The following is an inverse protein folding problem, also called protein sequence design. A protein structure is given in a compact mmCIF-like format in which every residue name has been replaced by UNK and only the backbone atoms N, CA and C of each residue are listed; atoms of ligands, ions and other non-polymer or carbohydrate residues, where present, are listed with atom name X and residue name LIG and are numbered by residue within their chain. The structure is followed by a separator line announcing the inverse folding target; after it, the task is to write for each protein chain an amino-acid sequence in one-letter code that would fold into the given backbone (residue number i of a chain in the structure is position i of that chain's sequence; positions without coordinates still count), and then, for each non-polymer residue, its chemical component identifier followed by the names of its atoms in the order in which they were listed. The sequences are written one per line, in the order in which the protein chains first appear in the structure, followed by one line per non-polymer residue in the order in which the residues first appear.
data_IF_563860341410
#
_entry.id   IF_563860341410
#
_cell.length_a   1.000
_cell.length_b   1.000
_cell.length_c   1.000
_cell.angle_alpha   90.00
_cell.angle_beta   90.00
_cell.angle_gamma   90.00
#
_symmetry.space_group_name_H-M   'P 1'
#
loop_
_entity.id
_entity.type
_entity.pdbx_description
1 polymer ?
#
# COMPACT_ATOMS: atom_id res chain seq x y z
N UNK A 1 6.94 18.94 -1.20
CA UNK A 1 5.58 18.51 -0.64
C UNK A 1 5.49 17.27 -0.19
N UNK A 2 5.69 16.42 -1.11
CA UNK A 2 5.46 14.78 -1.06
C UNK A 2 6.48 14.04 -0.22
N UNK A 3 7.86 14.39 -0.05
CA UNK A 3 8.57 13.70 1.09
C UNK A 3 8.24 14.63 2.29
N UNK A 4 7.91 15.51 2.43
CA UNK A 4 7.41 16.29 4.15
C UNK A 4 6.14 15.67 3.95
N UNK A 5 5.07 15.36 3.48
CA UNK A 5 3.74 14.42 3.40
C UNK A 5 4.10 13.02 4.06
N UNK A 6 5.07 12.07 3.10
CA UNK A 6 6.12 10.78 4.03
C UNK A 6 6.37 11.26 5.27
N UNK A 7 7.32 11.94 5.42
CA UNK A 7 7.98 12.80 6.62
C UNK A 7 6.79 12.29 7.80
N UNK A 8 5.78 13.35 7.86
CA UNK A 8 4.67 13.55 8.68
C UNK A 8 3.93 12.42 8.94
N UNK A 9 3.34 11.87 7.88
CA UNK A 9 2.70 10.02 7.91
C UNK A 9 3.76 9.11 8.97
N UNK A 10 5.06 8.89 8.54
CA UNK A 10 6.20 8.05 9.00
C UNK A 10 6.33 8.47 10.70
N UNK A 11 6.30 9.94 10.99
CA UNK A 11 5.83 10.56 12.34
C UNK A 11 4.81 10.22 13.06
N UNK A 12 3.76 10.48 12.76
CA UNK A 12 2.16 9.88 13.24
C UNK A 12 2.04 8.74 13.20
N UNK A 13 3.08 7.77 12.99
CA UNK A 13 3.28 5.80 13.33
C UNK A 13 3.66 5.80 14.11
N UNK A 14 5.02 6.74 14.68
CA UNK A 14 5.64 6.40 15.85
C UNK A 14 4.69 7.44 16.88
N UNK A 15 3.68 8.11 17.16
CA UNK A 15 2.53 8.80 18.21
C UNK A 15 2.03 7.77 18.51
N UNK A 16 1.38 7.80 19.70
CA UNK A 16 0.37 6.92 20.57
C UNK A 16 -0.67 7.68 20.23
N UNK A 17 -1.46 6.41 19.56
CA UNK A 17 -2.68 6.58 19.13
C UNK A 17 -3.70 7.13 19.94
N UNK A 18 -4.37 8.71 19.76
CA UNK A 18 -5.77 8.93 21.19
C UNK A 18 -6.72 7.40 21.31
N UNK A 19 -7.05 7.56 22.65
CA UNK A 19 -7.93 6.48 23.51
C UNK A 19 -8.69 5.86 22.64
N UNK A 20 -9.45 7.39 21.89
CA UNK A 20 -11.16 6.97 21.39
C UNK A 20 -10.28 5.52 19.92
N UNK A 21 -9.54 5.79 19.02
CA UNK A 21 -9.22 4.81 18.37
C UNK A 21 -8.56 3.63 18.78
N UNK A 22 -7.94 3.57 19.62
CA UNK A 22 -6.88 2.30 19.93
C UNK A 22 -7.85 0.81 19.77
N UNK A 23 -8.89 1.31 20.04
CA UNK A 23 -9.93 -0.08 19.61
C UNK A 23 -9.65 -0.65 18.15
N UNK A 24 -9.57 0.22 17.36
CA UNK A 24 -9.23 0.20 15.58
C UNK A 24 -7.83 0.31 15.02
N UNK A 25 -6.86 0.19 15.57
CA UNK A 25 -5.76 0.36 15.31
C UNK A 25 -5.09 -0.34 13.88
N UNK A 26 -5.40 -1.89 14.24
CA UNK A 26 -5.45 -2.50 13.46
C UNK A 26 -5.64 -2.29 11.83
N UNK A 27 -7.38 -2.07 11.73
CA UNK A 27 -7.97 -1.52 10.96
C UNK A 27 -7.46 -0.17 10.58
N UNK A 28 -7.31 0.79 11.06
CA UNK A 28 -6.20 1.95 10.85
C UNK A 28 -5.02 1.72 10.15
N UNK A 29 -4.87 1.20 10.74
CA UNK A 29 -2.87 0.32 9.90
C UNK A 29 -3.35 -0.46 8.35
N UNK A 30 -3.99 -1.04 8.24
CA UNK A 30 -4.81 -1.86 7.15
C UNK A 30 -5.03 -1.06 6.10
N UNK A 31 -5.85 -0.35 5.91
CA UNK A 31 -6.58 1.16 5.88
C UNK A 31 -5.53 1.90 4.81
N UNK A 32 -4.80 2.45 5.66
CA UNK A 32 -3.48 3.55 5.77
C UNK A 32 -2.50 2.49 4.54
N UNK A 33 -2.10 0.97 4.80
CA UNK A 33 -1.57 0.62 3.55
C UNK A 33 -2.10 0.31 1.90
N UNK A 34 -3.38 0.08 2.43
CA UNK A 34 -4.35 0.01 1.64
C UNK A 34 -4.44 1.30 0.56
N UNK A 35 -4.60 2.50 1.14
CA UNK A 35 -4.45 4.12 0.46
C UNK A 35 -3.11 4.08 0.25
N UNK A 36 -1.94 3.77 0.54
CA UNK A 36 -0.96 4.25 0.06
C UNK A 36 -0.37 3.04 -1.02
N UNK A 37 -0.64 1.88 -1.24
CA UNK A 37 -0.42 1.09 -2.00
C UNK A 37 -1.58 1.45 -3.45
N UNK A 38 -2.94 1.97 -3.26
CA UNK A 38 -3.31 2.62 -4.21
C UNK A 38 -3.02 3.76 -4.84
N UNK A 39 -2.66 4.53 -4.26
CA UNK A 39 -2.05 6.25 -4.39
C UNK A 39 -1.12 6.25 -5.14
N UNK A 40 0.42 5.19 -4.71
CA UNK A 40 1.33 4.81 -5.28
C UNK A 40 1.40 4.03 -6.69
N UNK A 41 0.58 3.17 -6.69
CA UNK A 41 -0.06 2.32 -8.13
C UNK A 41 -0.31 2.96 -9.17
N UNK A 42 -2.01 4.02 -8.89
CA UNK A 42 -2.27 5.06 -9.94
C UNK A 42 -0.95 5.68 -10.11
N UNK A 43 -0.23 6.44 -9.56
CA UNK A 43 0.46 7.36 -9.72
C UNK A 43 1.56 7.14 -10.76
N UNK A 44 2.49 5.78 -10.46
CA UNK A 44 3.71 5.25 -11.08
C UNK A 44 3.73 3.71 -11.54
N UNK A 45 2.75 3.05 -11.65
CA UNK A 45 2.56 1.46 -11.78
C UNK A 45 2.08 1.74 -13.24
N UNK A 46 1.12 2.76 -13.90
CA UNK A 46 0.66 2.25 -15.30
C UNK A 46 0.28 1.02 -15.95
N UNK A 47 -0.56 0.52 -14.98
CA UNK A 47 -0.65 -1.25 -14.58
C UNK A 47 0.05 -2.35 -15.18
N UNK A 48 1.49 -1.59 -15.14
CA UNK A 48 2.74 -2.66 -14.96
C UNK A 48 2.88 -3.47 -13.36
N UNK A 49 2.73 -4.92 -13.68
CA UNK A 49 2.69 -5.71 -12.46
C UNK A 49 4.48 -5.61 -11.48
N UNK A 50 5.22 -5.01 -12.69
CA UNK A 50 6.55 -5.08 -11.96
C UNK A 50 6.94 -4.28 -11.04
N UNK A 51 6.33 -2.52 -11.52
CA UNK A 51 6.37 -1.54 -10.84
C UNK A 51 5.26 -1.95 -9.23
N UNK A 52 4.00 -2.52 -9.42
CA UNK A 52 2.81 -2.81 -8.46
C UNK A 52 4.00 -4.01 -7.54
N UNK A 53 4.57 -4.79 -7.92
CA UNK A 53 5.70 -5.78 -7.12
C UNK A 53 6.36 -4.92 -6.22
N UNK A 54 6.99 -3.97 -7.16
CA UNK A 54 8.18 -2.84 -6.38
C UNK A 54 7.16 -2.14 -5.20
N UNK A 55 6.16 -1.47 -5.75
CA UNK A 55 5.70 -0.73 -4.69
C UNK A 55 5.60 -1.41 -3.10
N UNK A 56 4.59 -2.99 -3.33
CA UNK A 56 4.43 -3.93 -2.32
C UNK A 56 6.08 -3.87 -1.75
N UNK A 57 6.48 -4.44 -2.12
CA UNK A 57 7.45 -4.89 -1.55
C UNK A 57 8.14 -3.66 -0.76
N UNK A 58 8.11 -2.48 -1.44
CA UNK A 58 9.06 -0.72 -0.13
C UNK A 58 7.70 -0.73 0.31
N UNK A 59 6.58 -0.85 0.70
CA UNK A 59 5.85 -0.39 1.65
C UNK A 59 5.77 -1.44 2.84
N UNK A 60 5.67 -2.87 2.31
CA UNK A 60 6.06 -4.23 2.94
C UNK A 60 7.36 -3.81 4.34
N UNK A 61 8.49 -3.76 3.80
CA UNK A 61 10.00 -3.00 4.37
C UNK A 61 9.47 -2.16 5.05
N UNK A 62 8.89 -1.04 4.59
CA UNK A 62 8.55 0.29 5.60
C UNK A 62 7.85 0.09 6.88
N UNK A 63 7.03 -0.94 6.67
CA UNK A 63 6.25 -0.87 7.73
C UNK A 63 6.79 -1.85 9.35
N UNK A 64 7.98 -3.15 8.17
CA UNK A 64 8.80 -3.14 9.38
C UNK A 64 9.97 -2.24 9.70
N UNK A 65 10.07 -1.38 9.41
CA UNK A 65 11.13 0.02 9.58
C UNK A 65 10.49 0.96 10.34
N UNK A 66 8.81 1.02 10.59
CA UNK A 66 8.49 1.95 11.32
C UNK A 66 8.02 0.85 12.36
N UNK A 67 7.87 0.22 12.96
CA UNK A 67 7.89 -1.17 14.12
C UNK A 67 9.71 -0.93 14.33
N UNK A 68 9.90 -1.34 14.34
CA UNK A 68 11.79 -1.31 14.38
C UNK A 68 12.39 0.73 14.56
N UNK A 69 11.33 1.23 14.21
CA UNK A 69 11.71 2.85 14.65
C UNK A 69 11.07 3.17 16.15
N UNK A 70 9.64 2.64 16.19
CA UNK A 70 9.12 2.83 16.92
C UNK A 70 9.91 2.01 18.64
N UNK A 71 10.15 1.09 18.31
CA UNK A 71 11.42 0.15 19.22
C UNK A 71 12.43 1.02 19.59
N UNK A 72 13.18 1.94 18.61
CA UNK A 72 14.14 2.80 18.37
C UNK A 72 14.30 3.77 19.29
N UNK A 73 12.71 4.58 19.08
CA UNK A 73 12.17 5.65 19.36
C UNK A 73 12.39 5.37 20.91
N UNK A 74 11.84 4.14 21.86
CA UNK A 74 11.87 4.30 22.91
C UNK A 74 12.95 3.78 23.70
N UNK A 75 14.44 3.46 23.30
CA UNK A 75 15.31 2.95 23.55
C UNK A 75 15.87 4.51 23.42
N UNK A 76 16.26 5.39 22.31
CA UNK A 76 16.75 6.80 22.32
C UNK A 76 16.08 7.74 22.95
N UNK A 77 14.79 8.24 22.94
CA UNK A 77 14.15 9.12 23.41
C UNK A 77 12.81 9.18 24.37
N UNK A 78 12.97 8.10 24.82
CA UNK A 78 11.91 7.46 26.09
C UNK A 78 10.50 7.58 24.92
N UNK A 79 10.17 8.12 23.86
CA UNK A 79 8.57 8.50 23.59
C UNK A 79 7.99 6.97 24.23
N UNK A 80 6.49 7.42 24.71
CA UNK A 80 6.04 6.10 25.39
C UNK A 80 5.10 5.27 24.18
N UNK A 81 5.81 4.72 23.53
CA UNK A 81 5.35 4.10 22.03
C UNK A 81 5.70 2.83 21.81
N UNK A 82 5.21 1.75 21.65
CA UNK A 82 5.82 0.42 21.21
C UNK A 82 6.82 -0.47 21.72
N UNK A 83 6.26 -2.05 21.67
CA UNK A 83 7.32 -3.05 21.28
C UNK A 83 6.75 -2.91 20.14
N UNK A 84 7.59 -3.86 19.99
CA UNK A 84 7.63 -4.11 18.50
C UNK A 84 6.24 -5.17 18.53
N UNK A 85 4.92 -4.87 17.26
CA UNK A 85 3.65 -5.55 17.28
C UNK A 85 4.26 -6.32 15.86
N UNK A 86 4.51 -7.40 16.03
CA UNK A 86 3.92 -8.11 14.36
C UNK A 86 2.24 -8.63 14.15
N UNK A 87 1.46 -7.85 14.88
CA UNK A 87 0.04 -7.67 14.54
C UNK A 87 -0.26 -6.32 13.36
N UNK A 88 0.74 -5.45 13.86
CA UNK A 88 1.10 -4.26 13.01
C UNK A 88 1.37 -4.71 12.01
N UNK A 89 2.22 -5.27 11.69
CA UNK A 89 2.85 -5.67 10.25
C UNK A 89 1.88 -6.76 9.55
N UNK A 90 1.07 -7.80 10.02
CA UNK A 90 -0.33 -8.73 9.75
C UNK A 90 -1.09 -7.67 9.57
N UNK A 91 -1.69 -6.57 10.28
CA UNK A 91 -2.74 -5.47 9.81
C UNK A 91 -2.03 -4.43 8.47
N UNK A 92 -1.03 -4.12 8.37
CA UNK A 92 -0.04 -3.42 7.02
C UNK A 92 -0.38 -4.66 5.65
N UNK A 93 -0.20 -5.79 6.03
CA UNK A 93 0.11 -6.34 5.38
C UNK A 93 -1.47 -6.98 4.48
N UNK A 94 -2.34 -7.10 5.31
CA UNK A 94 -3.74 -7.36 4.70
C UNK A 94 -4.11 -6.09 4.25
N UNK A 95 -4.01 -5.28 4.75
CA UNK A 95 -3.98 -3.81 3.55
C UNK A 95 -3.78 -3.97 2.12
N UNK A 96 -2.12 -4.38 2.09
CA UNK A 96 -1.34 -4.30 0.89
C UNK A 96 -2.49 -5.67 -0.20
N UNK A 97 -2.57 -6.75 0.48
CA UNK A 97 -3.08 -7.74 -0.23
C UNK A 97 -4.21 -7.51 -0.22
N UNK A 98 -5.17 -6.84 0.21
CA UNK A 98 -6.66 -6.25 -0.18
C UNK A 98 -6.60 -5.62 -1.74
N UNK A 99 -5.85 -4.68 -1.13
CA UNK A 99 -5.49 -3.67 -2.60
C UNK A 99 -4.83 -4.40 -3.95
N UNK A 100 -3.69 -5.37 -3.63
CA UNK A 100 -3.35 -5.92 -4.90
C UNK A 100 -4.07 -6.64 -5.62
N UNK A 101 -5.47 -7.28 -4.90
CA UNK A 101 -6.16 -8.34 -5.17
C UNK A 101 -7.07 -7.59 -6.31
N UNK A 102 -7.72 -6.35 -5.75
CA UNK A 102 -8.45 -5.54 -6.57
C UNK A 102 -7.37 -4.91 -7.60
N UNK A 103 -6.28 -4.92 -7.84
CA UNK A 103 -5.42 -4.13 -8.19
C UNK A 103 -5.42 -5.15 -9.78
N UNK A 104 -5.01 -6.56 -9.34
CA UNK A 104 -4.82 -7.43 -10.02
C UNK A 104 -6.53 -7.75 -11.16
N UNK A 105 -7.61 -7.75 -10.55
CA UNK A 105 -8.81 -7.62 -11.15
C UNK A 105 -8.77 -6.31 -12.12
N UNK A 106 -8.35 -4.92 -11.88
CA UNK A 106 -8.63 -4.15 -12.40
C UNK A 106 -7.43 -4.47 -14.18
N UNK A 107 -5.89 -4.62 -13.18
CA UNK A 107 -5.13 -4.90 -14.83
C UNK A 107 -5.79 -5.67 -15.50
N UNK A 108 -6.16 -6.93 -15.19
CA UNK A 108 -6.59 -8.27 -15.58
C UNK A 108 -7.58 -7.57 -16.83
N UNK A 109 -8.77 -7.20 -16.24
CA UNK A 109 -10.06 -6.20 -17.06
C UNK A 109 -9.25 -5.57 -18.02
N UNK A 110 -8.51 -5.03 -17.76
CA UNK A 110 -7.79 -3.82 -19.42
C UNK A 110 -6.81 -4.38 -20.33
N UNK A 111 -6.66 -5.72 -19.78
CA UNK A 111 -5.91 -6.61 -20.58
C UNK A 111 -6.98 -7.07 -21.63
N UNK A 112 -7.93 -7.70 -20.74
CA UNK A 112 -9.21 -8.54 -21.87
C UNK A 112 -9.83 -7.42 -22.62
N UNK A 113 -10.24 -5.88 -22.08
CA UNK A 113 -10.80 -4.98 -22.95
C UNK A 113 -10.11 -4.36 -24.37
N UNK A 114 -8.49 -4.69 -23.91
CA UNK A 114 -7.43 -3.97 -24.87
C UNK A 114 -7.24 -5.42 -26.37
N UNK A 115 -7.12 -6.45 -25.42
CA UNK A 115 -7.47 -7.76 -26.74
C UNK A 115 -8.37 -7.98 -27.43
N UNK A 116 -9.56 -7.39 -26.80
CA UNK A 116 -11.06 -7.01 -27.87
C UNK A 116 -11.38 -5.95 -28.82
N UNK A 117 -10.60 -4.65 -28.31
CA UNK A 117 -10.55 -3.62 -29.55
C UNK A 117 -9.38 -3.71 -30.45
N UNK A 118 -8.39 -4.85 -30.12
CA UNK A 118 -7.37 -5.42 -31.82
C UNK A 118 -7.82 -6.04 -32.38
N UNK A 119 -8.93 -6.73 -32.24
CA UNK A 119 -9.80 -7.51 -33.44
C UNK A 119 -9.57 -7.21 -34.87
N UNK A 120 -8.51 -8.06 -36.13
CA UNK A 120 -8.60 -7.12 -37.02
C UNK A 120 -9.64 -6.72 -37.60
N UNK A 121 -10.15 -5.42 -37.97
CA UNK A 121 -11.57 -5.60 -38.86
C UNK A 121 -11.61 -6.16 -39.96
N UNK A 122 -13.03 -6.93 -40.01
CA UNK A 122 -12.82 -7.84 -41.11
C UNK A 122 -12.37 -7.19 -42.41
N UNK A 123 -11.95 -7.64 -43.10
CA UNK A 123 -11.21 -7.58 -44.63
C UNK A 123 -12.89 -7.27 -45.17
N UNK A 124 -13.40 -6.79 -45.36
CA UNK A 124 -14.83 -6.68 -46.11
C UNK A 124 -14.18 -7.64 -47.65
N UNK A 125 -13.96 -8.83 -48.39
CA UNK A 125 -14.16 -9.71 -49.46
C UNK A 125 -15.13 -8.92 -50.16
N UNK A 126 -14.86 -8.40 -51.28
CA UNK A 126 -15.79 -7.89 -52.78
C UNK A 126 -15.91 -9.02 -53.22
N UNK A 127 -15.52 -10.42 -53.39
CA UNK A 127 -15.65 -11.32 -54.50
C UNK A 127 -16.72 -11.81 -54.13
#
# INVERSE_FOLDING_TARGET
MTLLCFGIAGYCFILKLPGVFRGYDKELHSLFYFCAAAFLNLLFARRSLLIHIIIFIVLYLFGMAIEHGQVLSKRLWRIPHGRYDPEDIKANLIGLLFFSAIWLVVVGISWLTRRHSSAPAKKFDPY
#
